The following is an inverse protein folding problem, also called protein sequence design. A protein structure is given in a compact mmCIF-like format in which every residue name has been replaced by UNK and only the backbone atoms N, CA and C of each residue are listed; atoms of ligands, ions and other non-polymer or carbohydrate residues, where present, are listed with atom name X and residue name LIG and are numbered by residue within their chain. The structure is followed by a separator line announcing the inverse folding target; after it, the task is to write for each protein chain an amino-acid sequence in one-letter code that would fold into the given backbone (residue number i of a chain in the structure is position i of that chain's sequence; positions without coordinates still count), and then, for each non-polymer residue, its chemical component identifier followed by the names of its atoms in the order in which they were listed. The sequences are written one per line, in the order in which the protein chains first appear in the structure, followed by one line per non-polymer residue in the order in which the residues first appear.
data_IF_992963866915
#
_entry.id   IF_992963866915
#
_cell.length_a   1.000
_cell.length_b   1.000
_cell.length_c   1.000
_cell.angle_alpha   90.00
_cell.angle_beta   90.00
_cell.angle_gamma   90.00
#
_symmetry.space_group_name_H-M   'P 1'
#
loop_
_entity.id
_entity.type
_entity.pdbx_description
1 polymer ?
#
# COMPACT_ATOMS: atom_id res chain seq x y z
N UNK A 1 79.00 26.82 27.25
CA UNK A 1 76.76 27.21 27.26
C UNK A 1 76.26 25.85 26.71
N UNK A 2 76.01 24.99 27.90
CA UNK A 2 75.41 23.80 27.73
C UNK A 2 75.24 22.62 26.47
N UNK A 3 75.92 21.23 26.97
CA UNK A 3 76.23 20.33 26.55
C UNK A 3 76.62 19.18 27.45
N UNK A 4 75.18 18.04 26.99
CA UNK A 4 75.19 16.95 28.06
C UNK A 4 76.66 16.42 28.50
N UNK A 5 76.38 15.22 29.57
CA UNK A 5 76.80 14.11 30.16
C UNK A 5 76.95 13.70 31.32
N UNK A 6 76.68 12.64 31.69
CA UNK A 6 76.14 11.21 31.71
C UNK A 6 77.02 11.27 33.00
N UNK A 7 76.94 10.33 34.03
CA UNK A 7 77.00 8.90 35.50
C UNK A 7 75.89 8.50 35.72
N UNK A 8 75.58 7.34 35.74
CA UNK A 8 76.83 6.31 36.13
C UNK A 8 76.26 4.93 36.26
N UNK A 9 76.72 3.54 35.64
CA UNK A 9 75.84 2.21 35.82
C UNK A 9 76.53 1.32 36.97
N UNK A 10 76.28 0.17 37.43
CA UNK A 10 76.40 -0.51 37.91
C UNK A 10 76.01 -0.86 39.71
N UNK A 11 75.62 -1.56 40.21
CA UNK A 11 76.12 -3.12 39.93
C UNK A 11 75.02 -4.13 41.19
N UNK A 12 75.41 -5.80 40.64
CA UNK A 12 74.42 -6.61 41.31
C UNK A 12 74.79 -6.71 42.80
N UNK A 13 74.00 -7.72 43.48
CA UNK A 13 74.72 -8.29 44.57
C UNK A 13 73.08 -9.14 45.26
N UNK A 14 72.85 -10.50 44.98
CA UNK A 14 72.09 -11.60 45.30
C UNK A 14 72.31 -11.83 47.15
N UNK A 15 71.82 -12.30 47.76
CA UNK A 15 70.51 -13.00 47.63
C UNK A 15 70.20 -13.02 49.60
N UNK A 16 69.22 -12.70 50.16
CA UNK A 16 67.93 -13.74 50.40
C UNK A 16 67.86 -14.29 51.91
N UNK A 17 66.82 -14.70 52.64
CA UNK A 17 66.34 -15.15 53.57
C UNK A 17 66.19 -14.37 54.63
N UNK A 18 64.89 -14.49 55.80
CA UNK A 18 63.49 -14.68 55.16
C UNK A 18 62.58 -14.80 56.73
N UNK A 19 61.69 -14.71 56.81
CA UNK A 19 60.27 -14.87 57.34
C UNK A 19 59.80 -13.54 58.25
N UNK A 20 58.41 -13.21 58.31
CA UNK A 20 57.71 -13.95 58.05
C UNK A 20 56.36 -13.22 59.41
N UNK A 21 55.22 -12.51 59.08
CA UNK A 21 53.94 -13.05 59.48
C UNK A 21 53.21 -11.73 59.53
N UNK A 22 52.02 -11.43 58.81
CA UNK A 22 51.11 -10.48 59.04
C UNK A 22 49.85 -10.58 57.78
N UNK A 23 48.47 -11.63 58.76
CA UNK A 23 47.19 -11.69 58.42
C UNK A 23 46.57 -10.77 57.67
N UNK A 24 46.38 -10.68 56.25
CA UNK A 24 44.37 -9.85 56.19
C UNK A 24 44.06 -10.96 54.57
N UNK A 25 42.62 -11.01 55.01
CA UNK A 25 42.22 -11.77 54.22
C UNK A 25 42.01 -11.88 52.57
N UNK A 26 41.86 -12.55 51.80
CA UNK A 26 41.60 -12.73 50.51
C UNK A 26 39.71 -13.29 50.32
N UNK A 27 39.11 -12.19 50.18
CA UNK A 27 37.72 -12.53 49.36
C UNK A 27 37.83 -12.90 47.79
N UNK A 28 37.62 -14.00 47.30
CA UNK A 28 37.27 -13.97 45.69
C UNK A 28 36.22 -13.37 45.63
N UNK A 29 36.74 -11.89 44.59
CA UNK A 29 35.75 -11.52 43.79
C UNK A 29 35.13 -12.46 42.58
N UNK A 30 34.14 -12.89 42.96
CA UNK A 30 33.36 -13.58 41.76
C UNK A 30 32.98 -12.49 40.79
N UNK A 31 33.88 -12.47 40.05
CA UNK A 31 33.09 -10.93 38.66
C UNK A 31 32.01 -11.88 38.17
N UNK A 32 30.55 -11.36 38.34
CA UNK A 32 29.96 -11.83 37.50
C UNK A 32 29.83 -10.79 36.44
N UNK A 33 30.31 -11.72 35.07
CA UNK A 33 30.44 -11.55 33.89
C UNK A 33 28.67 -11.18 33.62
N UNK A 34 28.12 -10.28 33.89
CA UNK A 34 27.55 -9.15 33.44
C UNK A 34 27.35 -9.94 31.61
N UNK A 35 26.51 -11.08 30.88
CA UNK A 35 26.39 -11.20 29.41
C UNK A 35 25.80 -10.36 29.13
N UNK A 36 26.78 -9.51 28.17
CA UNK A 36 25.69 -8.61 27.60
C UNK A 36 24.98 -9.56 26.37
N UNK A 37 23.69 -9.04 26.60
CA UNK A 37 22.44 -9.78 25.49
C UNK A 37 22.67 -9.09 24.25
N UNK A 38 23.51 -9.99 23.50
CA UNK A 38 23.57 -9.91 22.19
C UNK A 38 22.27 -9.55 21.75
N UNK A 39 21.81 -8.16 21.18
CA UNK A 39 20.28 -7.99 20.30
C UNK A 39 19.98 -8.96 19.78
N UNK A 40 19.10 -9.64 19.26
CA UNK A 40 18.37 -10.47 18.99
C UNK A 40 18.31 -9.89 17.59
N UNK A 41 19.32 -10.59 16.56
CA UNK A 41 19.30 -9.99 14.77
C UNK A 41 17.74 -10.11 14.53
N UNK A 42 17.22 -9.41 13.78
CA UNK A 42 16.41 -8.86 12.94
C UNK A 42 15.28 -10.21 12.22
N UNK A 43 14.90 -11.28 12.47
CA UNK A 43 14.66 -12.25 11.31
C UNK A 43 13.96 -11.57 10.22
N UNK A 44 13.27 -10.44 10.54
CA UNK A 44 12.83 -9.62 9.21
C UNK A 44 13.03 -8.15 9.22
N UNK A 45 13.25 -7.35 8.31
CA UNK A 45 13.44 -5.86 8.32
C UNK A 45 12.79 -5.32 7.21
N UNK A 46 11.46 -4.59 7.23
CA UNK A 46 10.71 -3.65 6.27
C UNK A 46 11.28 -2.38 6.45
N UNK A 47 11.45 -1.92 5.23
CA UNK A 47 11.35 -0.21 5.27
C UNK A 47 10.36 0.43 3.75
N UNK A 48 10.21 1.63 4.22
CA UNK A 48 10.07 2.12 2.89
C UNK A 48 8.61 2.93 3.35
N UNK A 49 7.32 2.83 2.68
CA UNK A 49 6.30 3.64 2.84
C UNK A 49 5.33 3.65 3.95
N UNK A 50 5.13 5.21 4.60
CA UNK A 50 4.70 5.45 5.57
C UNK A 50 3.28 5.35 5.80
N UNK A 51 2.39 4.63 4.49
CA UNK A 51 1.52 4.21 4.63
C UNK A 51 1.17 2.90 4.53
N UNK A 52 1.74 1.86 4.47
CA UNK A 52 2.54 0.75 4.66
C UNK A 52 2.91 0.15 6.07
N UNK A 53 4.37 1.10 6.73
CA UNK A 53 5.13 0.90 7.38
C UNK A 53 4.29 1.20 8.85
N UNK A 54 3.68 2.78 8.83
CA UNK A 54 3.49 3.10 10.57
C UNK A 54 1.99 1.97 10.79
N UNK A 55 1.29 1.02 10.19
CA UNK A 55 0.17 0.33 10.67
C UNK A 55 0.18 -0.90 10.18
N UNK A 56 0.20 -0.87 8.12
CA UNK A 56 0.01 -2.17 8.18
C UNK A 56 0.89 -3.49 8.43
N UNK A 57 2.11 -3.07 8.10
CA UNK A 57 3.24 -3.61 8.21
C UNK A 57 3.65 -4.90 9.00
N UNK A 58 3.61 -3.71 10.72
CA UNK A 58 3.84 -4.16 12.02
C UNK A 58 2.82 -4.89 12.27
N UNK A 59 1.48 -4.79 11.76
CA UNK A 59 0.25 -5.28 12.20
C UNK A 59 0.05 -6.71 11.90
N UNK A 60 0.97 -6.96 10.16
CA UNK A 60 1.10 -8.11 9.46
C UNK A 60 1.95 -8.90 9.96
N UNK A 61 3.18 -8.43 10.36
CA UNK A 61 4.27 -9.35 11.02
C UNK A 61 3.66 -9.62 12.37
N UNK A 62 2.97 -9.09 13.35
CA UNK A 62 2.53 -9.27 14.36
C UNK A 62 1.56 -10.53 14.45
N UNK A 63 0.47 -10.75 13.45
CA UNK A 63 -0.33 -11.90 13.48
C UNK A 63 0.04 -12.86 12.50
N UNK A 64 1.19 -12.31 11.68
CA UNK A 64 1.76 -14.23 11.24
C UNK A 64 2.55 -14.72 12.25
N UNK A 65 3.15 -13.95 13.38
CA UNK A 65 3.93 -14.30 14.55
C UNK A 65 2.49 -15.22 15.36
N UNK A 66 1.38 -14.78 15.48
CA UNK A 66 0.89 -15.38 16.66
C UNK A 66 0.18 -16.46 15.41
N UNK A 67 0.19 -16.46 14.39
CA UNK A 67 -0.70 -17.63 13.11
C UNK A 67 0.48 -18.51 13.31
N UNK A 68 1.79 -18.65 13.55
CA UNK A 68 3.19 -19.88 13.50
C UNK A 68 3.09 -19.99 15.39
N UNK A 69 2.61 -19.67 16.41
CA UNK A 69 2.61 -19.98 17.35
C UNK A 69 3.32 -19.63 18.22
N UNK A 70 3.45 -18.39 17.60
CA UNK A 70 4.79 -17.62 18.75
C UNK A 70 3.92 -16.52 19.74
N UNK A 71 4.55 -17.21 21.02
CA UNK A 71 4.01 -15.75 22.03
C UNK A 71 4.77 -14.89 22.36
N UNK A 72 3.94 -14.17 23.07
CA UNK A 72 4.40 -12.45 24.22
C UNK A 72 4.93 -11.51 22.41
N UNK A 73 3.51 -12.11 21.90
CA UNK A 73 3.63 -10.75 20.54
C UNK A 73 2.88 -9.71 20.89
N UNK A 74 3.99 -8.52 20.60
CA UNK A 74 4.26 -6.79 20.95
C UNK A 74 4.76 -6.45 20.16
N UNK A 75 3.92 -5.60 19.07
CA UNK A 75 4.76 -4.00 18.84
C UNK A 75 4.89 -2.75 19.76
N UNK A 76 6.50 -2.45 19.58
CA UNK A 76 6.41 -0.98 20.33
C UNK A 76 7.31 -0.09 18.96
N UNK A 77 7.28 1.45 19.76
CA UNK A 77 8.03 1.92 19.19
C UNK A 77 9.50 2.18 19.16
N UNK A 78 10.33 2.20 18.58
CA UNK A 78 12.01 2.37 18.76
C UNK A 78 12.17 3.36 19.22
N UNK A 79 11.64 4.48 19.06
CA UNK A 79 12.11 5.65 20.06
C UNK A 79 12.67 6.76 18.52
N UNK A 80 12.42 5.75 17.39
CA UNK A 80 12.89 6.46 16.29
C UNK A 80 11.62 6.63 15.28
N UNK A 81 11.16 8.33 14.81
CA UNK A 81 9.92 8.03 14.52
C UNK A 81 9.70 7.54 13.33
N UNK A 82 8.24 6.85 13.29
CA UNK A 82 7.68 6.13 12.08
C UNK A 82 8.60 4.68 12.28
N UNK A 83 9.34 4.28 13.23
CA UNK A 83 9.99 3.17 13.44
C UNK A 83 9.57 2.45 14.45
N UNK A 84 9.46 0.52 14.35
CA UNK A 84 8.32 0.08 15.13
C UNK A 84 9.06 -1.30 15.07
N UNK A 85 8.88 -1.89 16.53
CA UNK A 85 9.62 -3.44 16.28
C UNK A 85 8.78 -4.19 16.65
N UNK A 86 8.25 -5.37 16.17
CA UNK A 86 8.02 -6.24 16.55
C UNK A 86 8.56 -7.67 17.23
N UNK A 87 8.33 -7.89 18.38
CA UNK A 87 8.82 -8.89 19.28
C UNK A 87 8.36 -10.04 19.84
N UNK A 88 8.20 -11.02 20.01
CA UNK A 88 7.55 -12.34 20.46
C UNK A 88 8.81 -13.07 20.59
N UNK A 89 8.01 -14.51 21.27
CA UNK A 89 9.03 -15.57 21.62
C UNK A 89 8.32 -16.76 21.15
N UNK A 90 9.63 -17.94 20.56
CA UNK A 90 9.45 -18.79 20.10
C UNK A 90 9.06 -19.75 20.96
N UNK A 91 8.62 -21.26 20.49
CA UNK A 91 8.50 -22.68 21.86
C UNK A 91 9.93 -22.95 22.42
N UNK A 92 10.89 -22.66 22.72
CA UNK A 92 11.92 -22.56 23.18
C UNK A 92 11.85 -21.16 24.38
N UNK A 93 11.23 -20.24 24.09
CA UNK A 93 11.22 -19.01 24.67
C UNK A 93 12.18 -17.79 24.28
N UNK A 94 13.12 -18.01 23.40
CA UNK A 94 13.85 -17.45 22.49
C UNK A 94 13.34 -16.12 21.75
N UNK A 95 13.91 -15.06 22.16
CA UNK A 95 13.23 -13.79 21.88
C UNK A 95 13.42 -13.77 20.22
N UNK A 96 12.49 -13.71 19.33
CA UNK A 96 12.35 -13.06 17.87
C UNK A 96 11.94 -11.94 17.74
N UNK A 97 12.45 -10.95 16.61
CA UNK A 97 11.85 -9.52 16.39
C UNK A 97 12.35 -9.43 15.09
N UNK A 98 10.92 -8.46 14.59
CA UNK A 98 11.47 -7.78 13.35
C UNK A 98 11.40 -6.34 13.66
N UNK A 99 11.86 -5.58 12.61
CA UNK A 99 11.57 -4.22 12.09
C UNK A 99 11.18 -3.54 11.33
N UNK A 100 10.52 -2.42 11.52
CA UNK A 100 9.69 -1.73 10.37
C UNK A 100 9.86 0.00 10.51
N UNK A 101 10.31 0.17 9.33
CA UNK A 101 11.04 1.99 8.97
C UNK A 101 10.11 2.55 8.25
N UNK A 102 9.54 3.39 8.45
CA UNK A 102 8.27 3.94 7.85
C UNK A 102 8.73 5.74 7.03
N UNK A 103 10.00 5.96 6.06
CA UNK A 103 9.97 6.87 5.82
C UNK A 103 9.85 7.15 4.28
N UNK A 104 8.71 7.22 4.05
CA UNK A 104 8.65 6.94 2.42
C UNK A 104 8.97 6.06 1.48
N UNK A 105 7.84 5.73 0.37
CA UNK A 105 8.67 4.24 -0.42
C UNK A 105 9.86 3.83 -1.14
N UNK A 106 10.20 5.28 -1.29
CA UNK A 106 12.09 5.46 -2.05
C UNK A 106 12.90 4.61 -0.83
N UNK A 107 12.73 5.37 0.12
CA UNK A 107 13.49 5.04 0.90
C UNK A 107 13.83 3.05 1.42
N UNK A 108 13.16 2.38 0.80
CA UNK A 108 12.81 0.67 0.88
C UNK A 108 13.67 0.03 0.01
N UNK A 109 13.25 1.01 -0.99
CA UNK A 109 13.96 0.92 -2.62
C UNK A 109 16.12 0.36 -2.67
N UNK A 110 15.90 1.81 -2.03
CA UNK A 110 17.57 1.66 -1.51
C UNK A 110 18.11 1.13 -0.60
N UNK A 111 16.89 0.51 0.89
CA UNK A 111 17.11 -0.42 1.57
C UNK A 111 17.63 -1.48 1.05
N UNK A 112 16.70 -2.16 -0.05
CA UNK A 112 16.86 -3.07 -0.38
C UNK A 112 18.27 -3.46 -1.39
N UNK A 113 18.67 -2.54 -2.24
CA UNK A 113 19.99 -2.35 -2.76
C UNK A 113 20.99 -2.38 -1.77
N UNK A 114 20.76 -1.76 -0.72
CA UNK A 114 21.76 -1.59 0.23
C UNK A 114 21.98 -3.26 1.25
N UNK A 115 20.97 -4.18 0.99
CA UNK A 115 20.41 -5.13 1.71
C UNK A 115 20.55 -4.84 3.58
N UNK A 116 20.27 -3.81 3.47
CA UNK A 116 20.01 -3.27 4.84
C UNK A 116 18.07 -2.98 4.96
N UNK A 117 17.34 -3.97 4.52
CA UNK A 117 16.09 -4.65 4.58
C UNK A 117 15.89 -5.45 3.67
N UNK A 118 14.69 -6.68 3.82
CA UNK A 118 14.75 -7.65 3.45
C UNK A 118 12.75 -7.39 2.28
N UNK A 119 12.43 -6.98 2.91
CA UNK A 119 11.00 -6.30 2.10
C UNK A 119 11.41 -4.60 2.07
N UNK A 120 10.91 -4.20 0.88
CA UNK A 120 10.59 -3.02 0.34
C UNK A 120 8.96 -2.50 0.69
N UNK A 121 8.80 -1.44 1.74
CA UNK A 121 7.07 -1.52 1.69
C UNK A 121 6.61 -0.05 0.47
N UNK A 122 5.89 -0.33 -0.46
CA UNK A 122 5.64 1.18 -1.42
C UNK A 122 3.99 1.12 -1.61
N UNK A 123 4.01 2.13 -1.12
CA UNK A 123 2.26 2.23 -1.74
C UNK A 123 2.01 3.53 -3.21
N UNK A 124 3.01 3.19 -4.14
CA UNK A 124 2.85 3.26 -5.71
C UNK A 124 4.36 2.15 -6.35
N UNK A 125 3.48 1.72 -8.11
CA UNK A 125 4.56 1.03 -8.43
C UNK A 125 6.08 1.53 -8.25
N UNK A 126 6.71 0.63 -8.89
CA UNK A 126 8.33 1.26 -8.76
C UNK A 126 8.85 2.04 -9.65
N UNK A 127 9.46 2.96 -9.30
CA UNK A 127 9.67 3.97 -10.59
C UNK A 127 10.80 3.63 -11.05
N UNK A 128 11.01 3.60 -12.53
CA UNK A 128 11.87 3.44 -13.55
C UNK A 128 13.30 3.69 -13.69
N UNK A 129 13.57 5.06 -12.57
CA UNK A 129 14.70 5.25 -12.57
C UNK A 129 15.42 4.16 -11.10
N UNK A 130 14.52 3.87 -10.25
CA UNK A 130 14.48 2.93 -9.02
C UNK A 130 15.10 1.25 -9.28
N UNK A 131 14.39 0.65 -10.35
CA UNK A 131 14.40 -0.41 -11.12
C UNK A 131 15.50 -0.30 -11.64
N UNK A 132 16.02 0.95 -12.97
CA UNK A 132 17.21 0.83 -13.24
C UNK A 132 18.40 0.23 -12.11
N UNK A 133 18.60 1.49 -11.28
CA UNK A 133 19.27 1.44 -9.39
C UNK A 133 19.43 -0.07 -9.04
N UNK A 134 18.17 -1.09 -8.85
CA UNK A 134 17.90 -2.27 -8.93
C UNK A 134 18.49 -3.69 -9.63
N UNK A 135 18.61 -3.57 -10.67
CA UNK A 135 18.64 -4.09 -12.14
C UNK A 135 19.49 -5.71 -11.78
N UNK A 136 20.97 -5.37 -10.60
CA UNK A 136 21.53 -6.53 -9.83
C UNK A 136 20.64 -7.53 -9.18
N UNK A 137 19.48 -6.98 -8.61
CA UNK A 137 18.60 -7.97 -8.07
C UNK A 137 18.22 -8.73 -8.46
N UNK A 138 17.43 -8.64 -9.65
CA UNK A 138 16.85 -9.48 -10.71
C UNK A 138 15.48 -8.38 -11.50
N UNK A 139 14.51 -8.86 -11.85
CA UNK A 139 13.65 -8.43 -12.15
C UNK A 139 12.56 -8.42 -10.93
N UNK A 140 12.30 -6.67 -10.34
CA UNK A 140 11.46 -6.18 -9.14
C UNK A 140 10.17 -6.11 -9.93
N UNK A 141 9.79 -6.16 -11.28
CA UNK A 141 8.06 -6.21 -11.82
C UNK A 141 7.75 -7.97 -11.52
N UNK A 142 8.73 -8.67 -11.01
CA UNK A 142 7.88 -9.98 -11.58
C UNK A 142 7.15 -10.25 -10.13
N UNK A 143 6.67 -11.49 -10.44
CA UNK A 143 5.53 -11.90 -9.37
C UNK A 143 6.73 -12.05 -8.28
N UNK A 144 7.98 -12.75 -8.02
CA UNK A 144 8.44 -12.97 -6.95
C UNK A 144 8.60 -11.58 -6.25
N UNK A 145 9.38 -10.96 -7.02
CA UNK A 145 9.68 -9.54 -6.35
C UNK A 145 8.41 -8.62 -5.71
N UNK A 146 7.17 -8.31 -6.65
CA UNK A 146 6.35 -7.27 -6.36
C UNK A 146 5.26 -7.90 -5.74
N UNK A 147 4.63 -7.83 -4.75
CA UNK A 147 3.59 -8.10 -4.14
C UNK A 147 2.78 -7.22 -3.52
N UNK A 148 1.33 -7.04 -4.26
CA UNK A 148 0.51 -6.14 -3.95
C UNK A 148 -0.86 -6.75 -2.87
N UNK A 149 -0.38 -6.46 -1.32
CA UNK A 149 -1.08 -7.13 -0.59
C UNK A 149 -2.60 -6.74 -0.42
N UNK A 150 -2.81 -5.13 -0.35
CA UNK A 150 -3.80 -3.88 -0.02
C UNK A 150 -4.19 -3.27 -1.08
N UNK A 151 -5.60 -2.57 -0.99
CA UNK A 151 -6.10 -1.60 -1.97
C UNK A 151 -6.60 -0.26 -0.93
N UNK A 152 -5.95 0.51 -1.15
CA UNK A 152 -6.02 2.16 0.18
C UNK A 152 -7.02 3.01 -1.11
N UNK A 153 -7.78 3.54 -0.19
CA UNK A 153 -8.75 4.56 -0.98
C UNK A 153 -8.21 6.40 -0.14
N UNK A 154 -8.48 7.07 -1.05
CA UNK A 154 -8.86 8.36 -0.18
C UNK A 154 -9.92 9.61 -0.46
N UNK A 155 -10.68 9.36 0.63
CA UNK A 155 -11.72 9.79 0.72
C UNK A 155 -11.71 11.82 0.70
N UNK A 156 -11.90 12.77 -0.39
CA UNK A 156 -12.02 14.22 -0.29
C UNK A 156 -13.50 14.63 0.86
N UNK A 157 -13.14 15.13 2.01
CA UNK A 157 -14.44 15.64 2.73
C UNK A 157 -14.70 17.19 2.88
N UNK A 158 -15.63 17.29 3.20
CA UNK A 158 -16.26 18.54 3.44
C UNK A 158 -17.29 18.79 4.56
N UNK A 159 -17.56 20.08 4.88
CA UNK A 159 -18.71 20.15 5.55
C UNK A 159 -19.82 19.60 5.17
N UNK A 160 -20.60 18.50 6.18
CA UNK A 160 -22.41 18.00 5.49
C UNK A 160 -22.99 19.33 4.74
N UNK A 161 -22.80 20.64 5.15
CA UNK A 161 -23.59 21.54 4.09
C UNK A 161 -23.34 21.95 3.27
N UNK A 162 -22.01 21.76 2.42
CA UNK A 162 -21.57 21.71 1.42
C UNK A 162 -22.26 21.41 0.34
N UNK A 163 -22.86 22.21 -0.62
CA UNK A 163 -23.89 21.38 -1.70
C UNK A 163 -23.13 20.82 -2.70
N UNK A 164 -21.54 20.98 -3.19
CA UNK A 164 -20.97 20.12 -3.92
C UNK A 164 -20.98 18.81 -3.63
N UNK A 165 -21.77 17.81 -4.65
CA UNK A 165 -21.60 16.56 -4.87
C UNK A 165 -20.52 15.59 -5.65
N UNK A 166 -19.96 16.03 -6.38
CA UNK A 166 -18.42 15.95 -6.88
C UNK A 166 -17.81 16.50 -7.39
N UNK A 167 -16.48 16.61 -7.38
CA UNK A 167 -15.11 17.26 -8.02
C UNK A 167 -14.17 16.54 -8.28
N UNK A 168 -13.93 16.93 -9.70
CA UNK A 168 -12.87 16.83 -10.45
C UNK A 168 -11.37 16.76 -10.34
N UNK A 169 -10.55 15.18 -10.32
CA UNK A 169 -8.85 15.45 -10.22
C UNK A 169 -8.62 16.65 -10.58
N UNK A 170 -8.70 17.79 -11.18
CA UNK A 170 -8.18 18.62 -11.79
C UNK A 170 -8.58 19.87 -10.85
N UNK A 171 -9.78 19.98 -10.62
CA UNK A 171 -10.11 20.90 -9.72
C UNK A 171 -9.98 20.83 -8.46
N UNK A 172 -9.92 19.56 -7.81
CA UNK A 172 -8.90 19.04 -6.82
C UNK A 172 -7.26 19.85 -6.43
N UNK A 173 -6.94 19.68 -7.19
CA UNK A 173 -5.19 19.94 -7.56
C UNK A 173 -5.34 21.33 -6.88
N UNK A 174 -5.95 22.21 -8.54
CA UNK A 174 -6.10 23.38 -8.47
C UNK A 174 -6.75 24.02 -6.77
N UNK A 175 -7.55 23.69 -5.97
CA UNK A 175 -8.25 23.64 -4.97
C UNK A 175 -6.98 23.72 -3.96
N UNK A 176 -6.17 22.45 -3.80
CA UNK A 176 -5.21 22.56 -2.41
C UNK A 176 -4.09 23.28 -3.25
N UNK A 177 -3.79 23.55 -4.45
CA UNK A 177 -2.62 24.32 -4.72
C UNK A 177 -3.11 26.30 -4.27
N UNK A 178 -4.05 26.57 -3.89
CA UNK A 178 -4.43 27.57 -3.55
C UNK A 178 -5.09 28.52 -4.67
N UNK A 179 -5.28 28.12 -5.78
CA UNK A 179 -5.52 28.44 -7.21
C UNK A 179 -6.71 28.78 -6.89
N UNK A 180 -7.71 27.90 -6.46
CA UNK A 180 -9.43 28.29 -6.13
C UNK A 180 -9.30 28.62 -4.59
N UNK A 181 -9.67 29.75 -4.62
CA UNK A 181 -9.66 30.54 -3.18
C UNK A 181 -11.68 30.62 -2.25
N UNK A 182 -12.49 30.35 -3.71
CA UNK A 182 -13.55 30.32 -3.22
C UNK A 182 -14.38 29.63 -3.86
N UNK A 183 -15.23 28.65 -3.28
CA UNK A 183 -16.06 27.44 -3.74
C UNK A 183 -16.88 27.65 -4.79
N UNK A 184 -17.15 29.31 -4.95
CA UNK A 184 -18.34 29.65 -6.29
C UNK A 184 -17.30 29.62 -7.86
N UNK A 185 -16.32 29.96 -7.27
CA UNK A 185 -15.47 29.25 -8.84
C UNK A 185 -15.28 28.39 -9.26
N UNK A 186 -16.14 27.10 -8.94
CA UNK A 186 -15.83 25.67 -9.29
C UNK A 186 -17.53 25.06 -9.06
N UNK A 187 -18.37 26.28 -8.82
CA UNK A 187 -19.79 25.91 -8.91
C UNK A 187 -20.55 25.77 -7.71
N UNK A 188 -19.40 25.79 -6.43
CA UNK A 188 -19.78 25.88 -4.89
C UNK A 188 -20.86 27.28 -4.79
N UNK A 189 -21.27 27.33 -2.89
CA UNK A 189 -21.51 28.17 -2.36
C UNK A 189 -20.68 29.46 -2.13
N UNK A 190 -20.84 30.59 -2.33
CA UNK A 190 -20.33 31.77 -1.81
C UNK A 190 -19.81 31.30 -0.54
N UNK A 191 -18.47 30.96 -0.79
CA UNK A 191 -18.28 30.47 0.85
C UNK A 191 -16.53 30.40 0.08
N UNK A 192 -15.35 31.10 1.17
CA UNK A 192 -13.94 30.83 1.68
C UNK A 192 -13.54 29.77 1.77
N UNK A 193 -12.79 29.03 0.44
CA UNK A 193 -12.12 27.80 0.89
C UNK A 193 -10.84 27.82 1.97
N UNK A 194 -11.27 26.52 3.19
CA UNK A 194 -10.18 26.31 4.27
C UNK A 194 -9.55 24.83 3.86
N UNK A 195 -8.55 24.97 4.00
CA UNK A 195 -7.83 24.04 3.66
C UNK A 195 -7.14 22.66 5.01
N UNK A 196 -7.16 21.49 4.81
CA UNK A 196 -7.12 21.27 5.83
C UNK A 196 -6.43 19.85 5.20
N UNK A 197 -5.08 19.43 5.26
CA UNK A 197 -4.68 18.30 5.04
C UNK A 197 -3.27 17.99 6.36
N UNK A 198 -3.22 16.29 5.80
CA UNK A 198 -2.49 15.40 7.34
C UNK A 198 -1.30 16.42 7.07
N UNK A 199 -0.19 15.96 8.10
CA UNK A 199 1.22 16.08 8.12
C UNK A 199 2.27 15.62 7.24
N UNK A 200 3.37 15.85 7.07
CA UNK A 200 4.80 15.44 6.21
C UNK A 200 4.85 13.97 6.48
N UNK A 201 3.96 13.78 7.72
CA UNK A 201 4.75 12.10 8.56
C UNK A 201 3.51 11.18 8.00
N UNK A 202 2.53 11.75 7.40
CA UNK A 202 1.20 10.64 7.18
C UNK A 202 1.29 9.84 5.85
N UNK A 203 1.02 9.19 5.91
CA UNK A 203 1.16 8.00 4.47
C UNK A 203 -0.60 8.68 3.77
N UNK A 204 -1.24 9.25 4.34
CA UNK A 204 -2.83 9.36 3.63
C UNK A 204 -2.40 11.02 2.76
N UNK A 205 -1.52 11.39 3.92
CA UNK A 205 -0.56 13.11 2.73
C UNK A 205 0.22 12.65 1.34
N UNK A 206 0.99 11.46 1.80
CA UNK A 206 1.99 10.87 0.48
C UNK A 206 1.08 10.33 -0.35
N UNK A 207 -0.13 9.78 0.21
CA UNK A 207 -1.23 9.34 -1.06
C UNK A 207 -2.07 10.56 -1.86
N UNK A 208 -1.96 11.67 -1.32
CA UNK A 208 -2.83 12.73 -1.80
C UNK A 208 -1.80 13.72 -3.18
N UNK A 209 -0.61 13.82 -2.45
CA UNK A 209 0.54 14.28 -2.68
C UNK A 209 0.61 13.79 -4.43
N UNK A 210 0.76 12.46 -4.22
CA UNK A 210 1.21 11.29 -5.41
C UNK A 210 -0.04 10.94 -6.37
N UNK A 211 -1.09 11.03 -6.23
CA UNK A 211 -2.74 11.12 -6.72
C UNK A 211 -2.95 12.13 -7.28
N UNK A 212 -2.62 13.47 -6.51
CA UNK A 212 -3.48 14.52 -7.04
C UNK A 212 -2.61 15.63 -7.13
N UNK A 213 -1.53 15.85 -5.98
CA UNK A 213 -0.75 17.07 -6.76
C UNK A 213 -0.47 16.90 -7.37
N UNK A 214 0.80 15.56 -7.35
CA UNK A 214 2.41 15.53 -8.25
C UNK A 214 1.46 15.03 -10.18
N UNK A 215 0.04 14.34 -9.69
CA UNK A 215 -0.52 13.99 -10.88
C UNK A 215 -0.84 15.27 -11.90
N UNK A 216 -0.95 16.43 -11.53
CA UNK A 216 -1.50 18.27 -12.30
C UNK A 216 -0.47 18.89 -12.41
N UNK A 217 0.93 18.41 -11.77
CA UNK A 217 2.37 19.27 -11.65
C UNK A 217 2.27 20.48 -10.07
N UNK A 218 1.16 19.95 -9.27
CA UNK A 218 0.96 21.18 -8.17
C UNK A 218 1.58 20.71 -6.81
N UNK A 219 1.60 21.79 -5.96
CA UNK A 219 1.86 21.08 -5.08
C UNK A 219 1.29 21.72 -3.54
N UNK A 220 1.31 21.21 -2.39
CA UNK A 220 0.36 22.10 -1.27
C UNK A 220 0.63 23.09 -1.17
N UNK A 221 -0.59 24.32 -1.28
CA UNK A 221 -0.46 25.53 -0.46
C UNK A 221 -0.22 25.59 0.96
N UNK A 222 0.67 26.48 0.92
CA UNK A 222 1.38 27.13 2.29
C UNK A 222 0.32 26.86 3.77
N UNK A 223 -0.70 27.81 3.18
CA UNK A 223 -2.54 27.82 3.99
C UNK A 223 -2.77 26.97 5.02
N UNK A 224 -2.27 25.51 4.19
CA UNK A 224 -3.39 24.22 4.46
C UNK A 224 -2.99 23.94 5.55
N UNK A 225 -4.17 23.83 6.89
CA UNK A 225 -3.65 23.31 8.59
C UNK A 225 -3.26 22.19 8.10
N UNK A 226 -2.70 21.75 8.97
CA UNK A 226 -1.94 20.47 9.28
C UNK A 226 -2.33 19.51 10.34
N UNK A 227 -2.73 18.50 9.87
CA UNK A 227 -2.83 17.65 11.44
C UNK A 227 -2.58 16.49 11.53
N UNK A 228 -1.81 15.78 12.83
CA UNK A 228 -1.14 14.35 12.90
C UNK A 228 -2.57 13.43 12.13
N UNK A 229 -3.81 13.66 12.93
CA UNK A 229 -5.01 12.71 13.36
C UNK A 229 -5.83 12.62 11.90
N UNK A 230 -6.32 11.46 11.51
CA UNK A 230 -7.04 12.00 10.65
C UNK A 230 -8.96 12.37 11.01
N UNK A 231 -8.87 11.85 12.29
CA UNK A 231 -10.22 11.97 13.10
C UNK A 231 -10.38 13.64 13.57
N UNK A 232 -9.60 14.16 13.79
CA UNK A 232 -9.06 15.26 14.10
C UNK A 232 -9.44 16.40 12.97
N UNK A 233 -8.93 16.24 11.91
CA UNK A 233 -9.02 17.04 10.63
C UNK A 233 -10.15 16.46 10.13
N UNK A 234 -10.67 15.61 10.37
CA UNK A 234 -12.47 14.94 10.20
C UNK A 234 -13.58 16.25 11.04
N UNK A 235 -13.26 16.08 12.31
CA UNK A 235 -13.83 17.07 12.98
C UNK A 235 -13.66 18.30 12.96
N UNK A 236 -12.52 19.21 12.49
CA UNK A 236 -11.96 20.64 12.36
C UNK A 236 -13.08 20.37 10.76
N UNK A 237 -13.01 19.36 10.14
CA UNK A 237 -13.76 20.07 8.16
C UNK A 237 -15.32 19.91 8.57
N UNK A 238 -15.66 18.90 9.79
CA UNK A 238 -17.26 19.42 9.74
C UNK A 238 -17.58 20.51 11.16
N UNK A 239 -16.60 20.88 11.41
CA UNK A 239 -16.74 22.35 12.65
C UNK A 239 -16.92 23.53 11.28
N UNK A 240 -16.88 23.54 10.00
CA UNK A 240 -16.51 24.53 9.00
C UNK A 240 -17.21 24.15 7.95
N UNK A 241 -17.94 25.11 7.65
CA UNK A 241 -18.50 25.04 6.07
C UNK A 241 -17.75 25.38 4.78
N UNK A 242 -17.10 26.18 5.23
CA UNK A 242 -15.65 26.61 3.78
C UNK A 242 -14.54 25.60 3.89
N UNK A 243 -14.61 24.34 4.67
CA UNK A 243 -13.44 23.65 5.36
C UNK A 243 -13.96 22.48 3.89
N UNK A 244 -12.24 22.05 3.32
CA UNK A 244 -11.81 20.76 3.01
C UNK A 244 -10.38 20.19 2.78
N UNK A 245 -11.00 19.05 3.30
CA UNK A 245 -9.52 17.92 3.86
C UNK A 245 -9.47 16.57 3.07
N UNK A 246 -8.81 15.16 3.09
CA UNK A 246 -8.67 14.41 2.76
C UNK A 246 -8.31 13.24 3.78
N UNK A 247 -8.75 12.26 3.78
CA UNK A 247 -8.71 11.21 4.98
C UNK A 247 -8.65 9.78 4.31
N UNK A 248 -8.21 8.65 5.13
CA UNK A 248 -8.44 7.20 4.95
C UNK A 248 -10.12 7.29 4.82
N UNK A 249 -10.33 5.79 4.28
CA UNK A 249 -12.06 6.05 3.72
C UNK A 249 -12.29 5.74 5.57
N UNK A 250 -12.25 4.92 6.50
CA UNK A 250 -12.58 4.39 7.66
C UNK A 250 -12.68 5.85 8.63
N UNK A 251 -11.95 7.19 8.14
CA UNK A 251 -12.13 8.05 8.83
C UNK A 251 -12.96 9.53 8.74
N UNK A 252 -13.70 8.85 7.66
CA UNK A 252 -14.94 10.21 7.26
C UNK A 252 -15.80 10.54 8.07
N UNK A 253 -16.22 9.79 9.16
CA UNK A 253 -16.71 10.37 10.22
C UNK A 253 -17.97 10.76 9.87
N UNK A 254 -18.44 11.77 10.19
CA UNK A 254 -19.53 12.74 10.04
C UNK A 254 -19.58 13.74 8.74
N UNK A 255 -18.65 13.92 8.40
CA UNK A 255 -17.96 15.12 7.55
C UNK A 255 -18.65 13.94 6.01
N UNK A 256 -18.98 15.42 5.16
CA UNK A 256 -19.56 14.35 4.04
C UNK A 256 -18.34 14.27 2.78
N UNK A 257 -18.21 13.21 2.41
CA UNK A 257 -17.05 13.05 1.22
C UNK A 257 -17.84 12.94 0.13
N UNK A 258 -17.10 13.89 -0.49
CA UNK A 258 -17.36 13.81 -1.95
C UNK A 258 -17.25 12.91 -3.32
N UNK A 259 -17.79 12.86 -4.59
CA UNK A 259 -17.45 11.59 -5.35
C UNK A 259 -16.62 12.66 -6.40
N UNK A 260 -15.59 11.94 -6.71
CA UNK A 260 -14.13 12.51 -7.53
C UNK A 260 -14.78 11.56 -9.41
N UNK A 261 -14.66 12.95 -10.15
CA UNK A 261 -14.10 12.09 -11.64
C UNK A 261 -13.00 12.65 -11.60
N UNK A 262 -12.45 11.84 -12.88
CA UNK A 262 -11.42 12.30 -13.57
C UNK A 262 -10.90 11.70 -15.27
N UNK A 263 -11.05 12.81 -15.80
CA UNK A 263 -11.42 13.01 -17.43
C UNK A 263 -13.24 12.72 -17.63
N UNK A 264 -13.12 11.80 -18.50
CA UNK A 264 -14.93 11.86 -18.68
C UNK A 264 -15.28 10.50 -17.81
N UNK A 265 -14.92 9.98 -16.80
CA UNK A 265 -15.15 9.28 -15.75
C UNK A 265 -16.51 9.63 -14.94
N UNK A 266 -17.42 8.76 -14.72
CA UNK A 266 -18.24 9.32 -14.08
C UNK A 266 -18.15 9.29 -12.35
N UNK A 267 -18.88 10.20 -12.25
CA UNK A 267 -18.70 10.85 -10.34
C UNK A 267 -18.65 9.17 -9.66
N UNK A 268 -17.57 8.70 -8.97
CA UNK A 268 -17.40 7.83 -8.07
C UNK A 268 -17.56 8.57 -6.46
N UNK A 269 -17.71 7.49 -5.77
CA UNK A 269 -17.56 7.93 -4.27
C UNK A 269 -16.60 6.65 -3.77
N UNK A 270 -15.84 7.21 -2.52
CA UNK A 270 -15.18 6.41 -2.12
C UNK A 270 -15.48 5.28 -1.15
N UNK A 271 -16.34 3.84 -2.17
CA UNK A 271 -16.39 2.80 -1.61
C UNK A 271 -15.94 1.75 -1.55
N UNK A 272 -16.07 1.17 -0.46
CA UNK A 272 -15.31 -0.20 -0.79
C UNK A 272 -14.90 -1.42 -2.18
N UNK A 273 -16.27 -1.13 -2.75
CA UNK A 273 -16.36 -1.60 -3.81
C UNK A 273 -15.58 -0.95 -4.64
N UNK A 274 -15.92 0.19 -5.32
CA UNK A 274 -14.99 1.21 -6.13
C UNK A 274 -13.55 0.88 -5.63
N UNK A 275 -12.97 1.28 -4.58
CA UNK A 275 -11.66 0.91 -4.38
C UNK A 275 -11.30 -0.22 -4.63
N UNK A 276 -11.75 -1.21 -4.02
CA UNK A 276 -11.95 -2.78 -4.09
C UNK A 276 -11.33 -3.10 -5.91
N UNK A 277 -12.41 -2.74 -6.87
CA UNK A 277 -12.21 -2.88 -8.11
C UNK A 277 -11.01 -1.59 -8.52
N UNK A 278 -9.98 -0.84 -8.12
CA UNK A 278 -9.54 0.08 -8.43
C UNK A 278 -10.12 1.04 -9.53
N UNK A 279 -11.39 1.21 -9.18
CA UNK A 279 -12.08 2.21 -10.05
C UNK A 279 -12.34 3.50 -10.07
N UNK A 280 -12.34 3.59 -8.68
CA UNK A 280 -12.14 5.15 -7.75
C UNK A 280 -11.11 5.61 -8.13
N UNK A 281 -11.27 7.52 -8.20
CA UNK A 281 -9.79 7.66 -9.14
C UNK A 281 -8.73 7.87 -7.81
N UNK A 282 -9.57 8.29 -6.98
CA UNK A 282 -7.62 8.60 -5.08
C UNK A 282 -8.11 7.42 -4.97
N UNK A 283 -7.96 5.98 -5.88
CA UNK A 283 -7.15 4.30 -5.04
C UNK A 283 -6.04 4.23 -5.28
N UNK A 284 -5.47 3.38 -4.60
CA UNK A 284 -4.05 2.89 -4.83
C UNK A 284 -3.90 1.33 -4.29
N UNK A 285 -2.67 0.83 -4.91
CA UNK A 285 -2.06 -0.43 -4.08
C UNK A 285 -0.95 -0.14 -3.73
N UNK A 286 -0.98 -0.73 -2.47
CA UNK A 286 -0.05 -1.11 -2.06
C UNK A 286 0.93 -2.49 -1.81
N UNK A 287 1.96 -2.08 -1.90
CA UNK A 287 2.98 -2.69 -2.19
C UNK A 287 4.24 -3.55 -1.14
N UNK A 288 4.33 -5.15 -1.32
CA UNK A 288 5.89 -5.10 -0.69
C UNK A 288 6.41 -5.60 -1.73
N UNK A 289 8.02 -5.00 -1.97
CA UNK A 289 9.07 -5.57 -2.84
C UNK A 289 10.12 -6.66 -2.47
N UNK A 290 10.23 -7.39 -2.62
CA UNK A 290 11.06 -8.07 -2.18
C UNK A 290 12.93 -8.59 -3.40
N UNK A 291 14.03 -8.97 -3.02
CA UNK A 291 14.79 -9.41 -3.81
C UNK A 291 14.24 -10.76 -4.56
N UNK A 292 13.86 -10.73 -6.06
CA UNK A 292 13.71 -11.82 -7.02
C UNK A 292 14.75 -12.88 -6.70
N UNK A 293 15.77 -12.80 -6.14
CA UNK A 293 17.04 -14.00 -6.45
C UNK A 293 17.05 -13.88 -5.11
N UNK A 294 16.63 -13.75 -4.01
CA UNK A 294 16.84 -14.22 -2.84
C UNK A 294 15.66 -14.17 -1.95
N UNK A 295 14.82 -15.22 -1.35
CA UNK A 295 13.91 -15.18 -0.35
C UNK A 295 14.46 -15.71 0.58
N UNK A 296 14.44 -14.93 2.21
CA UNK A 296 14.54 -15.23 2.99
C UNK A 296 13.45 -16.67 3.57
N UNK A 297 13.20 -17.38 4.15
CA UNK A 297 12.04 -18.39 4.23
C UNK A 297 11.11 -17.39 5.19
N UNK A 298 11.55 -16.47 6.27
CA UNK A 298 10.88 -15.22 6.69
C UNK A 298 10.14 -14.01 5.73
N UNK A 299 10.82 -14.28 4.41
CA UNK A 299 10.03 -13.25 3.35
C UNK A 299 8.93 -14.06 2.46
N UNK A 300 9.25 -15.37 2.67
CA UNK A 300 8.06 -15.95 1.70
C UNK A 300 7.38 -16.48 2.91
N UNK A 301 7.16 -16.63 4.24
CA UNK A 301 5.82 -16.78 5.06
C UNK A 301 5.09 -15.36 5.35
N UNK A 302 6.10 -14.36 5.14
CA UNK A 302 5.25 -13.07 5.55
C UNK A 302 4.61 -12.86 4.43
N UNK A 303 4.93 -12.73 2.79
CA UNK A 303 4.06 -13.19 1.92
C UNK A 303 3.05 -13.78 1.60
N UNK A 304 3.10 -15.28 2.04
CA UNK A 304 1.97 -15.64 1.79
C UNK A 304 1.04 -15.75 3.13
N UNK A 305 1.23 -15.26 4.12
CA UNK A 305 0.88 -14.84 5.09
C UNK A 305 0.01 -13.87 5.15
N UNK A 306 0.68 -12.62 4.38
CA UNK A 306 -0.32 -11.22 3.85
C UNK A 306 -1.65 -11.74 2.63
N UNK A 307 -1.31 -12.60 2.04
CA UNK A 307 -2.13 -13.08 0.59
C UNK A 307 -3.20 -14.31 1.39
N UNK A 308 -3.21 -14.93 2.25
CA UNK A 308 -3.80 -15.31 2.95
C UNK A 308 -5.05 -14.76 3.35
N UNK A 309 -6.33 -15.55 3.61
CA UNK A 309 -7.81 -14.62 4.33
C UNK A 309 -7.41 -14.03 6.23
N UNK A 310 -6.52 -14.46 6.56
CA UNK A 310 -6.22 -14.19 8.17
C UNK A 310 -5.04 -12.85 7.73
N UNK A 311 -4.30 -12.91 6.84
CA UNK A 311 -4.01 -11.77 6.33
C UNK A 311 -4.48 -10.37 5.73
N UNK A 312 -5.48 -10.45 5.08
CA UNK A 312 -6.59 -10.01 4.81
C UNK A 312 -7.40 -9.89 5.70
N UNK A 313 -7.63 -10.62 6.50
CA UNK A 313 -8.27 -9.80 7.59
C UNK A 313 -7.28 -9.24 8.44
N UNK A 314 -6.37 -8.86 8.86
CA UNK A 314 -5.40 -8.08 8.92
C UNK A 314 -5.29 -6.47 8.15
N UNK A 315 -5.82 -6.35 6.63
CA UNK A 315 -5.49 -5.58 6.17
C UNK A 315 -6.94 -4.64 6.24
N UNK A 316 -8.43 -5.44 6.33
CA UNK A 316 -9.29 -4.71 6.82
C UNK A 316 -9.56 -3.77 8.23
N UNK A 317 -8.86 -4.93 9.14
CA UNK A 317 -8.47 -3.59 10.26
C UNK A 317 -7.71 -3.22 10.67
N UNK A 318 -6.30 -3.21 9.33
CA UNK A 318 -5.59 -1.68 9.41
C UNK A 318 -6.31 -0.41 8.75
N UNK A 319 -7.66 -0.80 8.15
CA UNK A 319 -8.35 0.26 7.66
C UNK A 319 -8.23 0.55 5.79
N UNK A 320 -7.76 -0.64 5.43
CA UNK A 320 -7.32 -0.75 3.99
C UNK A 320 -8.38 -1.53 3.46
N UNK A 321 -8.84 -1.69 1.85
CA UNK A 321 -9.35 -2.99 1.24
C UNK A 321 -8.43 -4.33 1.15
N UNK A 322 -9.20 -5.28 1.60
CA UNK A 322 -8.90 -6.60 1.14
C UNK A 322 -8.80 -6.93 -0.87
N UNK A 323 -8.17 -7.77 -1.07
CA UNK A 323 -8.39 -8.18 -1.91
C UNK A 323 -9.25 -9.94 -1.96
N UNK A 324 -9.97 -10.04 -1.16
CA UNK A 324 -11.10 -10.73 -0.98
C UNK A 324 -11.80 -10.43 -1.85
N UNK A 325 -12.18 -11.50 -2.75
CA UNK A 325 -13.81 -11.79 -3.52
C UNK A 325 -14.87 -11.56 -2.94
N UNK A 326 -15.81 -10.28 -3.75
CA UNK A 326 -17.18 -10.38 -3.57
C UNK A 326 -18.14 -9.88 -4.54
N UNK A 327 -19.34 -10.83 -4.25
CA UNK A 327 -20.18 -10.31 -5.64
C UNK A 327 -21.27 -8.97 -4.86
N UNK A 328 -21.41 -8.10 -6.09
CA UNK A 328 -21.92 -6.87 -5.30
C UNK A 328 -23.20 -6.90 -6.42
N UNK A 329 -24.67 -6.30 -5.93
CA UNK A 329 -24.78 -5.92 -6.81
C UNK A 329 -25.02 -4.37 -7.60
N UNK A 330 -24.77 -4.31 -9.14
CA UNK A 330 -24.86 -2.85 -9.37
C UNK A 330 -26.29 -1.69 -9.33
N UNK A 331 -26.54 -0.72 -9.67
CA UNK A 331 -27.39 -0.08 -9.59
C UNK A 331 -27.48 0.20 -11.15
N UNK A 332 -28.40 -0.43 -12.30
CA UNK A 332 -27.98 0.43 -13.36
C UNK A 332 -29.01 2.15 -13.60
N UNK A 333 -28.10 1.97 -14.38
CA UNK A 333 -28.07 3.62 -14.57
C UNK A 333 -28.12 3.88 -16.16
N UNK A 334 -29.25 4.69 -16.52
CA UNK A 334 -29.39 5.25 -17.79
C UNK A 334 -27.71 5.51 -18.60
N UNK A 335 -27.25 5.92 -18.45
CA UNK A 335 -25.56 6.31 -18.71
C UNK A 335 -25.14 5.29 -19.14
N UNK A 336 -25.51 3.53 -18.53
CA UNK A 336 -25.35 2.52 -19.01
C UNK A 336 -24.91 1.97 -20.93
N UNK A 337 -24.34 1.00 -21.48
CA UNK A 337 -24.54 0.92 -22.59
C UNK A 337 -26.07 -0.45 -22.14
N UNK A 338 -26.73 -0.58 -23.15
CA UNK A 338 -28.37 -1.19 -22.89
C UNK A 338 -27.43 -2.75 -22.32
N UNK A 339 -26.80 -3.30 -22.77
CA UNK A 339 -26.15 -4.62 -22.79
C UNK A 339 -25.90 -4.89 -21.44
N UNK A 340 -25.38 -3.85 -20.95
CA UNK A 340 -24.40 -3.91 -19.62
C UNK A 340 -25.31 -3.65 -18.78
N UNK A 341 -26.63 -2.79 -18.69
CA UNK A 341 -27.87 -2.29 -17.76
C UNK A 341 -27.97 -3.68 -17.60
N UNK A 342 -28.45 -4.59 -18.56
CA UNK A 342 -29.27 -5.73 -18.16
C UNK A 342 -27.94 -6.44 -17.96
N UNK A 343 -27.18 -6.87 -17.52
CA UNK A 343 -26.22 -7.51 -17.04
C UNK A 343 -26.46 -6.98 -15.61
N UNK A 344 -26.61 -5.58 -15.63
CA UNK A 344 -26.31 -5.29 -13.86
C UNK A 344 -27.75 -5.69 -13.12
N UNK A 345 -28.64 -5.72 -14.16
CA UNK A 345 -29.76 -6.18 -13.48
C UNK A 345 -29.95 -7.65 -13.39
N UNK A 346 -29.17 -8.58 -14.07
CA UNK A 346 -29.42 -9.97 -13.93
C UNK A 346 -28.23 -10.30 -13.12
N UNK A 347 -27.38 -10.12 -12.79
CA UNK A 347 -25.98 -10.72 -12.16
C UNK A 347 -25.05 -9.20 -10.86
N UNK A 348 -24.31 -10.34 -10.38
CA UNK A 348 -23.66 -9.43 -9.19
C UNK A 348 -21.85 -9.00 -9.87
N UNK A 349 -21.44 -8.04 -10.22
CA UNK A 349 -20.10 -7.73 -10.57
C UNK A 349 -19.16 -8.43 -9.36
N UNK A 350 -18.20 -8.99 -9.65
CA UNK A 350 -17.14 -9.13 -8.71
C UNK A 350 -16.63 -8.12 -8.22
N UNK A 351 -15.95 -8.08 -7.20
CA UNK A 351 -14.92 -6.74 -6.49
C UNK A 351 -13.48 -7.07 -7.20
N UNK A 352 -13.21 -7.20 -8.24
CA UNK A 352 -12.02 -7.51 -8.80
C UNK A 352 -12.51 -7.06 -10.30
N UNK A 353 -11.02 -6.27 -10.59
CA UNK A 353 -10.21 -5.61 -12.20
C UNK A 353 -9.43 -6.80 -12.62
N UNK A 354 -9.33 -7.27 -13.58
CA UNK A 354 -8.22 -7.70 -14.51
C UNK A 354 -7.38 -6.40 -15.14
N UNK A 355 -6.10 -6.38 -14.81
CA UNK A 355 -5.46 -5.24 -15.38
C UNK A 355 -3.98 -6.09 -16.16
N UNK A 356 -3.53 -4.83 -17.41
CA UNK A 356 -2.43 -6.11 -18.18
C UNK A 356 -1.31 -4.78 -17.51
N UNK A 357 0.01 -5.30 -18.04
CA UNK A 357 1.20 -4.83 -17.75
C UNK A 357 1.34 -3.78 -18.93
N UNK A 358 1.96 -2.46 -18.83
CA UNK A 358 1.91 -1.58 -19.93
C UNK A 358 2.50 -1.83 -21.07
N UNK A 359 1.84 -1.51 -21.94
CA UNK A 359 2.23 -2.10 -23.53
C UNK A 359 1.62 -3.46 -23.81
N UNK A 360 0.86 -4.21 -22.57
CA UNK A 360 1.18 -5.83 -23.33
C UNK A 360 -0.24 -6.18 -22.91
N UNK A 361 -0.32 -7.85 -23.67
CA UNK A 361 -1.51 -8.63 -22.80
C UNK A 361 -1.53 -9.41 -22.12
N UNK A 362 -0.37 -9.39 -21.33
CA UNK A 362 -0.06 -10.13 -20.01
C UNK A 362 -0.47 -9.88 -18.81
N UNK A 363 -1.32 -10.36 -17.99
CA UNK A 363 -1.69 -9.95 -17.10
C UNK A 363 -0.98 -9.00 -15.89
N UNK A 364 -1.47 -8.33 -15.11
CA UNK A 364 -0.18 -8.00 -13.78
C UNK A 364 -0.33 -8.62 -13.10
N UNK A 365 0.98 -8.07 -12.40
CA UNK A 365 1.06 -9.33 -10.69
C UNK A 365 -0.45 -9.33 -10.31
N UNK A 366 -1.44 -8.55 -9.36
CA UNK A 366 -1.74 -8.48 -9.09
C UNK A 366 -3.34 -9.44 -9.74
N UNK A 367 -3.48 -9.17 -10.95
CA UNK A 367 -4.59 -9.91 -11.55
C UNK A 367 -3.79 -11.06 -11.80
N UNK A 368 -2.75 -11.82 -11.99
CA UNK A 368 -2.30 -13.03 -11.85
C UNK A 368 -2.93 -14.00 -11.13
N UNK A 369 -2.56 -13.01 -9.32
CA UNK A 369 -2.85 -13.35 -8.19
C UNK A 369 -4.69 -13.84 -7.86
N UNK A 370 -5.45 -12.54 -8.39
CA UNK A 370 -6.81 -12.70 -8.59
C UNK A 370 -7.52 -13.62 -9.48
N UNK A 371 -6.67 -14.13 -10.48
CA UNK A 371 -6.93 -15.20 -11.08
C UNK A 371 -7.30 -16.45 -10.16
N UNK A 372 -6.50 -16.90 -9.14
CA UNK A 372 -6.53 -18.27 -8.33
C UNK A 372 -7.80 -17.49 -7.14
N UNK A 373 -7.97 -16.41 -6.66
CA UNK A 373 -8.82 -15.96 -5.80
C UNK A 373 -9.86 -16.25 -6.66
N UNK A 374 -10.27 -15.74 -7.79
CA UNK A 374 -11.85 -16.20 -8.15
C UNK A 374 -12.34 -17.19 -8.95
N UNK A 375 -10.91 -18.27 -9.30
CA UNK A 375 -11.17 -19.70 -9.11
C UNK A 375 -11.80 -19.82 -7.80
N UNK A 376 -11.14 -19.61 -6.36
CA UNK A 376 -11.44 -20.23 -5.76
C UNK A 376 -13.04 -20.04 -5.19
N UNK A 377 -13.12 -18.49 -5.06
CA UNK A 377 -14.58 -18.47 -5.09
C UNK A 377 -15.92 -18.75 -5.70
N UNK A 378 -15.28 -19.13 -7.26
CA UNK A 378 -16.69 -19.45 -7.81
C UNK A 378 -16.82 -20.76 -7.61
N UNK A 379 -15.27 -21.84 -7.22
CA UNK A 379 -15.43 -23.34 -6.98
C UNK A 379 -16.21 -23.18 -5.56
N UNK A 380 -16.00 -22.14 -4.75
CA UNK A 380 -16.79 -22.20 -3.36
C UNK A 380 -18.19 -21.76 -2.88
N UNK A 381 -18.71 -21.38 -4.46
CA UNK A 381 -20.09 -20.57 -5.12
C UNK A 381 -20.99 -21.55 -5.57
N UNK A 382 -20.25 -22.46 -6.76
CA UNK A 382 -20.98 -23.60 -7.18
C UNK A 382 -21.23 -22.36 -8.40
N UNK A 383 -20.26 -21.54 -8.86
CA UNK A 383 -20.48 -20.70 -10.02
C UNK A 383 -19.88 -21.05 -11.75
N UNK A 384 -18.64 -22.42 -10.98
CA UNK A 384 -17.95 -22.79 -12.03
C UNK A 384 -18.32 -23.07 -14.00
N UNK A 385 -19.56 -23.33 -14.00
CA UNK A 385 -20.38 -23.84 -15.18
C UNK A 385 -21.58 -22.75 -15.20
N UNK A 386 -20.96 -21.95 -16.60
CA UNK A 386 -22.21 -21.11 -17.35
C UNK A 386 -23.06 -20.14 -16.60
N UNK A 387 -22.34 -19.58 -15.54
CA UNK A 387 -22.21 -18.52 -14.29
C UNK A 387 -21.40 -17.08 -14.22
N UNK A 388 -20.59 -17.22 -15.39
CA UNK A 388 -19.55 -16.13 -14.95
C UNK A 388 -19.66 -15.71 -16.54
N UNK A 389 -19.21 -14.59 -16.61
CA UNK A 389 -19.68 -13.46 -17.47
C UNK A 389 -18.01 -12.59 -17.81
N UNK A 390 -17.38 -12.01 -18.64
CA UNK A 390 -16.24 -11.39 -18.82
C UNK A 390 -16.85 -10.10 -19.44
N UNK A 391 -16.54 -8.88 -19.06
CA UNK A 391 -16.79 -7.52 -19.66
C UNK A 391 -15.22 -6.81 -20.10
N UNK A 392 -14.89 -6.78 -21.02
CA UNK A 392 -13.75 -6.12 -21.50
C UNK A 392 -14.09 -4.64 -21.78
N UNK A 393 -12.92 -4.21 -21.18
CA UNK A 393 -12.91 -2.63 -21.78
C UNK A 393 -11.40 -1.93 -22.03
N UNK A 394 -11.63 -0.52 -22.87
CA UNK A 394 -10.43 -0.16 -23.44
C UNK A 394 -10.33 1.47 -23.18
N UNK A 395 -9.28 2.37 -23.62
CA UNK A 395 -8.90 3.08 -23.52
C UNK A 395 -8.80 4.11 -24.12
N UNK A 396 -9.00 3.79 -25.97
CA UNK A 396 -8.76 4.22 -27.25
C UNK A 396 -10.48 4.99 -27.59
N UNK A 397 -9.95 5.77 -28.34
CA UNK A 397 -10.78 7.12 -29.20
C UNK A 397 -10.62 6.19 -30.41
N UNK A 398 -10.59 5.25 -30.86
CA UNK A 398 -10.49 3.98 -31.80
C UNK A 398 -11.73 4.26 -32.56
N UNK A 399 -11.61 4.04 -33.96
CA UNK A 399 -12.98 3.25 -34.74
C UNK A 399 -13.91 2.60 -33.23
N UNK A 400 -15.18 2.57 -32.99
CA UNK A 400 -15.64 2.10 -32.37
C UNK A 400 -15.68 0.14 -32.16
N UNK A 401 -15.93 -0.18 -33.71
CA UNK A 401 -15.59 -2.06 -33.74
C UNK A 401 -14.35 -1.78 -33.30
N UNK A 402 -13.32 -1.47 -33.67
CA UNK A 402 -11.78 -1.66 -33.25
C UNK A 402 -11.90 -1.69 -31.95
N UNK A 403 -11.79 -0.49 -31.04
CA UNK A 403 -12.29 -0.93 -29.78
C UNK A 403 -13.09 -1.96 -29.03
N UNK A 404 -14.02 -2.21 -29.43
CA UNK A 404 -14.74 -3.45 -28.91
C UNK A 404 -14.34 -4.66 -29.10
N UNK A 405 -13.30 -4.76 -30.70
CA UNK A 405 -12.57 -5.91 -30.67
C UNK A 405 -11.38 -5.87 -29.56
N UNK A 406 -10.63 -5.26 -29.31
CA UNK A 406 -9.62 -4.75 -28.09
C UNK A 406 -9.98 -5.21 -26.93
N UNK A 407 -11.20 -4.64 -26.63
CA UNK A 407 -11.16 -4.98 -25.34
C UNK A 407 -11.93 -6.39 -25.27
N UNK A 408 -12.48 -6.69 -26.26
CA UNK A 408 -13.08 -8.21 -26.54
C UNK A 408 -11.39 -9.50 -26.09
N UNK A 409 -10.50 -8.85 -26.99
CA UNK A 409 -9.40 -9.79 -26.82
C UNK A 409 -8.72 -10.04 -25.54
N UNK A 410 -8.78 -9.11 -24.44
CA UNK A 410 -8.28 -8.52 -22.92
C UNK A 410 -9.12 -9.42 -22.49
N UNK A 411 -10.57 -9.35 -22.63
CA UNK A 411 -11.56 -10.38 -21.93
C UNK A 411 -10.96 -11.89 -22.02
N UNK A 412 -10.64 -11.83 -23.18
CA UNK A 412 -10.62 -13.32 -23.38
C UNK A 412 -8.94 -13.95 -23.12
N UNK A 413 -7.95 -13.05 -22.99
CA UNK A 413 -6.87 -13.34 -22.18
C UNK A 413 -6.98 -13.80 -20.96
N UNK A 414 -8.01 -13.01 -20.06
CA UNK A 414 -8.39 -13.12 -18.71
C UNK A 414 -8.81 -14.45 -18.45
N UNK A 415 -10.14 -15.14 -19.44
CA UNK A 415 -10.60 -16.01 -19.90
C UNK A 415 -9.38 -17.58 -20.13
N UNK A 416 -8.44 -17.27 -20.43
CA UNK A 416 -7.89 -17.68 -21.20
C UNK A 416 -7.13 -18.88 -19.75
N UNK A 417 -7.14 -18.11 -18.78
CA UNK A 417 -6.11 -18.09 -17.32
C UNK A 417 -7.23 -18.78 -16.35
N UNK A 418 -8.57 -18.12 -16.18
CA UNK A 418 -9.36 -19.03 -15.60
C UNK A 418 -10.00 -20.52 -16.29
N UNK A 419 -10.41 -20.36 -17.50
CA UNK A 419 -10.31 -21.66 -18.16
C UNK A 419 -9.37 -23.07 -17.72
N UNK A 420 -8.00 -22.35 -17.27
CA UNK A 420 -7.06 -23.70 -16.79
C UNK A 420 -7.67 -23.65 -14.94
N UNK A 421 -8.92 -22.95 -14.61
CA UNK A 421 -9.02 -23.39 -13.64
C UNK A 421 -10.43 -24.03 -13.14
N UNK A 422 -10.85 -24.28 -14.63
CA UNK A 422 -12.33 -25.34 -15.20
C UNK A 422 -13.42 -24.28 -15.58
N UNK A 423 -12.93 -22.65 -15.48
CA UNK A 423 -14.08 -22.05 -15.14
C UNK A 423 -15.00 -22.18 -16.82
N UNK A 424 -16.27 -22.36 -16.84
CA UNK A 424 -17.11 -22.54 -18.30
C UNK A 424 -17.66 -20.86 -18.30
N UNK A 425 -17.78 -19.92 -19.38
CA UNK A 425 -17.96 -18.67 -19.37
C UNK A 425 -19.70 -19.04 -20.05
N UNK A 426 -20.42 -18.06 -19.71
CA UNK A 426 -21.83 -18.13 -20.13
C UNK A 426 -21.80 -17.12 -21.49
N UNK A 427 -21.04 -15.73 -21.18
CA UNK A 427 -20.83 -14.91 -22.18
C UNK A 427 -19.20 -14.31 -22.51
N UNK A 428 -18.93 -13.52 -23.36
CA UNK A 428 -17.57 -12.78 -23.24
C UNK A 428 -17.61 -11.66 -24.13
N UNK A 429 -17.67 -10.87 -23.78
CA UNK A 429 -17.89 -9.38 -24.20
C UNK A 429 -16.87 -8.19 -24.35
N UNK A 430 -16.72 -7.59 -25.05
CA UNK A 430 -15.87 -6.41 -24.92
C UNK A 430 -16.79 -5.05 -25.11
N UNK A 431 -16.67 -3.93 -24.61
CA UNK A 431 -17.80 -2.87 -24.61
C UNK A 431 -16.40 -1.35 -24.99
N UNK A 432 -15.55 -1.35 -25.59
CA UNK A 432 -14.06 -0.28 -26.08
C UNK A 432 -14.05 0.10 -25.05
N UNK A 433 -13.89 1.60 -25.29
CA UNK A 433 -13.90 2.61 -24.08
C UNK A 433 -15.15 3.70 -23.62
N UNK A 434 -16.38 2.41 -23.43
CA UNK A 434 -17.66 3.18 -22.46
C UNK A 434 -17.22 2.70 -21.28
N UNK A 435 -17.81 3.67 -20.50
CA UNK A 435 -17.53 3.71 -18.96
C UNK A 435 -16.16 3.67 -18.59
N UNK A 436 -15.46 5.29 -19.04
CA UNK A 436 -13.91 5.24 -18.26
C UNK A 436 -14.36 5.00 -16.98
N UNK A 437 -12.98 5.05 -16.37
CA UNK A 437 -12.89 4.92 -14.88
C UNK A 437 -11.69 6.43 -14.75
N UNK A 438 -11.13 6.90 -15.71
CA UNK A 438 -10.00 8.15 -15.61
C UNK A 438 -9.71 8.22 -16.52
N UNK A 439 -8.85 9.39 -16.61
CA UNK A 439 -8.59 10.02 -18.06
C UNK A 439 -8.24 9.29 -18.94
N UNK A 440 -8.11 9.64 -20.42
CA UNK A 440 -7.04 9.12 -21.33
C UNK A 440 -5.70 9.38 -21.76
N UNK A 441 -6.15 10.84 -20.63
CA UNK A 441 -5.01 11.67 -21.51
C UNK A 441 -3.37 11.60 -21.06
N UNK A 442 -3.12 10.91 -19.61
CA UNK A 442 -2.26 10.10 -19.25
C UNK A 442 -2.12 8.52 -19.02
N UNK A 443 -1.12 8.13 -18.93
CA UNK A 443 -0.73 6.54 -18.84
C UNK A 443 -1.28 5.52 -18.20
N UNK A 444 -1.15 6.53 -16.81
CA UNK A 444 -1.92 5.46 -15.54
C UNK A 444 -4.08 5.43 -15.85
N UNK A 445 -4.10 6.81 -16.28
CA UNK A 445 -5.53 6.46 -16.72
C UNK A 445 -6.07 5.45 -17.76
N UNK A 446 -4.90 5.64 -18.56
CA UNK A 446 -4.91 4.50 -19.65
C UNK A 446 -5.27 3.46 -19.32
N UNK A 447 -3.99 3.05 -18.41
CA UNK A 447 -4.08 1.56 -18.06
C UNK A 447 -5.18 1.45 -17.02
N UNK A 448 -5.81 2.17 -16.49
CA UNK A 448 -7.09 1.79 -15.16
C UNK A 448 -8.59 1.92 -16.54
N UNK A 449 -8.51 2.30 -17.58
CA UNK A 449 -9.26 1.87 -18.68
C UNK A 449 -9.58 0.74 -19.36
N UNK A 450 -8.15 0.04 -19.06
CA UNK A 450 -7.64 -1.42 -19.62
C UNK A 450 -7.77 -2.14 -18.98
N UNK A 451 -9.18 -2.28 -18.50
CA UNK A 451 -9.61 -3.74 -17.33
C UNK A 451 -10.58 -4.54 -18.19
N UNK A 452 -10.44 -5.87 -17.50
CA UNK A 452 -11.63 -6.74 -17.65
C UNK A 452 -12.77 -7.27 -16.16
N UNK A 453 -13.23 -6.59 -16.15
CA UNK A 453 -14.71 -7.05 -14.98
C UNK A 453 -15.15 -8.58 -15.04
N UNK A 454 -15.89 -9.10 -14.33
CA UNK A 454 -15.78 -10.54 -14.29
C UNK A 454 -17.09 -10.16 -13.42
N UNK A 455 -18.65 -10.95 -14.30
CA UNK A 455 -19.47 -11.00 -13.35
C UNK A 455 -20.15 -12.42 -13.04
N UNK A 456 -21.59 -12.52 -11.97
CA UNK A 456 -21.90 -13.94 -11.61
C UNK A 456 -23.24 -13.62 -11.62
N UNK A 457 -24.32 -14.85 -12.11
CA UNK A 457 -25.60 -14.44 -11.96
C UNK A 457 -25.93 -15.82 -10.65
#
# INVERSE_FOLDING_TARGET
MDISRDKGRQGWGKALRSLSLGLLGLLPLAGQALAQQTAAQPVLRIQGSNTVGAKLAPMLVAELFKAEGFTDVAIRPTGVENEQQVSARDAQGQPVIATVAAHGSGTGFVGLKNGTTDLAASSRPIKDSELASLASLGDLKSMQAEQVVAIDGLAIIVHPSNPMQSISSEQLARLFAGQVKNWAEIGGADLSVRLHARDDMSGTYDTFKELVLASHSTSLHSSALRYESNDELSAAVVGDPGAVGFVGLASVGRAKALAITDGNSLPMFPETTTVATEDYPLSRRLFFYANPSSHSAWVRRFIDFAHSDAGQAVVVKAGYIAQNIQAVTQTPSQSMPAAYRQLAREAKRLTVNFRFDDGSARLDNKAQRDIDRVIAYLRENDLLRQRAVLVGFGDSNLDPSRAALISRLRAMAVRRELVKGGVIFKEISGLGDELPVASNDDANGRIRNRRVEIWVY
#
